data_IF_405032498435
#
_entry.id   IF_405032498435
#
_cell.length_a   1.000
_cell.length_b   1.000
_cell.length_c   1.000
_cell.angle_alpha   90.00
_cell.angle_beta   90.00
_cell.angle_gamma   90.00
#
_symmetry.space_group_name_H-M   'P 1'
#
loop_
_entity.id
_entity.type
_entity.pdbx_description
1 polymer ?
#
# COMPACT_ATOMS: atom_id res chain seq x y z
N UNK A 1 -2.40 23.03 26.13
CA UNK A 1 -2.01 22.07 24.72
C UNK A 1 -0.55 20.99 25.16
N UNK A 2 0.86 21.71 25.12
CA UNK A 2 1.90 20.98 24.95
C UNK A 2 2.38 20.75 26.23
N UNK A 3 1.24 21.15 27.12
CA UNK A 3 1.28 20.34 28.50
C UNK A 3 1.12 19.33 28.71
N UNK A 4 -0.29 18.97 28.11
CA UNK A 4 -1.51 17.77 28.06
C UNK A 4 -1.60 16.79 27.23
N UNK A 5 -0.09 16.68 26.72
CA UNK A 5 0.50 15.33 25.62
C UNK A 5 1.06 14.63 26.03
N UNK A 6 0.89 13.45 26.32
CA UNK A 6 1.88 12.63 26.52
C UNK A 6 1.88 11.65 25.31
N UNK A 7 0.63 11.38 24.48
CA UNK A 7 1.06 10.11 23.03
C UNK A 7 0.79 11.55 21.74
N UNK A 8 1.73 11.07 21.08
CA UNK A 8 1.49 11.22 19.47
C UNK A 8 1.50 10.08 18.25
N UNK A 9 0.28 10.26 17.91
CA UNK A 9 -0.23 8.87 17.08
C UNK A 9 -0.17 9.68 15.14
N UNK A 10 1.01 10.04 14.71
CA UNK A 10 1.15 9.88 13.49
C UNK A 10 0.37 8.88 12.21
N UNK A 11 -0.94 8.98 12.13
CA UNK A 11 -1.45 8.87 10.95
C UNK A 11 -1.57 9.35 9.59
N UNK A 12 -1.38 10.16 9.41
CA UNK A 12 -1.27 11.49 8.73
C UNK A 12 -0.59 10.83 7.27
N UNK A 13 -0.86 10.88 6.33
CA UNK A 13 0.13 10.29 5.02
C UNK A 13 -0.75 10.45 3.72
N UNK A 14 -0.04 10.71 2.72
CA UNK A 14 -0.56 9.88 1.37
C UNK A 14 -0.29 8.59 1.03
N UNK A 15 -1.59 7.90 0.96
CA UNK A 15 -1.42 6.81 1.04
C UNK A 15 -1.52 6.25 -0.89
N UNK A 16 -1.44 7.17 -1.79
CA UNK A 16 -1.34 6.92 -3.21
C UNK A 16 -0.05 6.61 -3.99
N UNK A 17 0.06 5.49 -4.62
CA UNK A 17 1.25 5.34 -4.96
C UNK A 17 1.74 6.25 -6.04
N UNK A 18 0.41 6.97 -6.40
CA UNK A 18 0.99 7.61 -8.04
C UNK A 18 0.66 9.49 -7.75
N UNK A 19 0.64 9.65 -6.23
CA UNK A 19 0.54 11.02 -5.87
C UNK A 19 1.57 12.24 -6.58
N UNK A 20 1.37 13.20 -6.78
CA UNK A 20 2.54 14.13 -7.20
C UNK A 20 3.14 14.14 -6.17
N UNK A 21 4.39 14.35 -6.16
CA UNK A 21 5.57 14.12 -5.73
C UNK A 21 6.06 15.23 -4.91
N UNK A 22 5.49 16.61 -5.07
CA UNK A 22 5.82 17.35 -4.55
C UNK A 22 4.63 17.00 -2.84
N UNK A 23 3.65 16.74 -3.25
CA UNK A 23 2.96 16.50 -2.05
C UNK A 23 2.83 15.49 -1.50
N UNK A 24 3.59 14.67 -2.08
CA UNK A 24 3.71 13.23 -1.07
C UNK A 24 4.77 13.25 -0.43
N UNK A 25 6.20 14.08 -0.93
CA UNK A 25 7.22 14.89 0.20
C UNK A 25 6.68 15.65 0.98
N UNK A 26 5.78 16.49 0.47
CA UNK A 26 5.40 17.83 1.97
C UNK A 26 4.87 16.94 3.64
N UNK A 27 3.95 16.10 2.56
CA UNK A 27 2.94 15.30 4.02
C UNK A 27 3.69 14.06 4.25
N UNK A 28 4.40 12.81 3.80
CA UNK A 28 4.78 11.95 4.31
C UNK A 28 6.10 11.97 4.93
N UNK A 29 7.10 13.18 4.22
CA UNK A 29 8.58 13.29 4.96
C UNK A 29 8.70 14.59 5.73
N UNK A 30 8.15 15.73 5.39
CA UNK A 30 8.01 16.71 5.93
C UNK A 30 7.25 17.21 7.15
N UNK A 31 6.18 16.66 6.51
CA UNK A 31 5.25 16.36 7.71
C UNK A 31 5.37 15.17 8.56
N UNK A 32 6.19 14.19 8.87
CA UNK A 32 6.83 13.72 9.65
C UNK A 32 7.66 14.45 10.75
N UNK A 33 8.76 15.22 10.22
CA UNK A 33 9.44 15.94 10.69
C UNK A 33 9.08 17.24 11.45
N UNK A 34 7.62 17.72 10.83
CA UNK A 34 6.85 18.56 11.58
C UNK A 34 6.09 18.58 12.72
N UNK A 35 5.98 16.88 12.40
CA UNK A 35 5.25 15.95 13.88
C UNK A 35 6.04 15.57 14.71
N UNK A 36 7.84 15.46 14.22
CA UNK A 36 8.47 14.92 15.48
C UNK A 36 8.93 16.34 16.33
N UNK A 37 9.16 17.82 15.75
CA UNK A 37 9.67 18.59 16.39
C UNK A 37 8.18 19.17 17.10
N UNK A 38 7.13 18.82 16.95
CA UNK A 38 5.56 19.29 17.63
C UNK A 38 5.99 18.42 19.00
N UNK A 39 6.68 17.07 18.75
CA UNK A 39 6.17 16.58 19.85
C UNK A 39 7.32 16.27 20.92
N UNK A 40 8.94 17.64 20.21
CA UNK A 40 9.69 17.65 21.08
C UNK A 40 9.21 18.76 21.98
N UNK A 41 8.10 19.32 21.74
CA UNK A 41 8.01 20.66 22.36
C UNK A 41 6.80 20.13 23.35
N UNK A 42 6.42 19.00 23.70
CA UNK A 42 5.06 18.43 24.46
C UNK A 42 6.52 18.26 25.56
N UNK A 43 6.54 18.44 26.79
CA UNK A 43 6.72 18.23 28.26
C UNK A 43 6.60 16.99 28.68
N UNK A 44 5.13 16.45 28.51
CA UNK A 44 5.09 14.98 29.27
C UNK A 44 4.88 13.91 28.29
N UNK A 45 5.49 14.50 26.76
CA UNK A 45 5.66 13.28 25.78
C UNK A 45 6.50 12.05 26.38
N UNK A 46 5.31 11.44 26.72
CA UNK A 46 5.83 9.83 26.34
C UNK A 46 6.17 8.77 25.38
N UNK A 47 5.47 9.16 24.56
CA UNK A 47 5.54 8.59 22.86
C UNK A 47 5.13 9.12 21.87
N UNK A 48 6.69 8.97 20.74
CA UNK A 48 5.37 9.77 19.16
C UNK A 48 5.63 7.99 18.45
N UNK A 49 4.54 7.98 18.29
CA UNK A 49 4.19 6.41 17.12
C UNK A 49 3.90 7.45 15.40
N UNK A 50 5.40 6.46 14.80
CA UNK A 50 4.80 6.72 13.28
C UNK A 50 4.09 5.48 12.64
N UNK A 51 3.28 5.87 12.04
CA UNK A 51 2.61 5.03 11.10
C UNK A 51 2.96 4.60 10.09
N UNK A 52 3.64 3.68 9.20
CA UNK A 52 4.48 3.70 7.89
C UNK A 52 3.91 2.41 7.25
N UNK A 53 4.79 1.53 6.39
CA UNK A 53 4.34 0.21 6.08
C UNK A 53 5.36 -0.75 5.87
N UNK A 54 5.44 -1.96 5.91
CA UNK A 54 6.27 -2.98 6.08
C UNK A 54 6.99 -2.86 4.17
N UNK A 55 6.41 -2.54 3.12
CA UNK A 55 6.98 -2.42 2.11
C UNK A 55 8.36 -1.62 1.86
N UNK A 56 8.53 -0.54 2.53
CA UNK A 56 9.33 0.38 2.82
C UNK A 56 10.57 -0.61 2.85
N UNK A 57 10.80 -1.82 3.20
CA UNK A 57 11.61 -2.55 3.15
C UNK A 57 11.64 -3.46 1.81
N UNK A 58 10.90 -2.98 0.77
CA UNK A 58 10.60 -3.79 -0.50
C UNK A 58 12.31 -4.52 -1.20
N UNK A 59 12.39 -5.72 -0.84
CA UNK A 59 13.37 -6.57 -1.68
C UNK A 59 12.27 -7.02 -2.34
N UNK A 60 13.29 -7.70 -3.60
CA UNK A 60 12.24 -8.73 -4.67
C UNK A 60 11.99 -10.18 -3.87
N UNK A 61 13.33 -10.71 -2.97
CA UNK A 61 12.96 -11.99 -2.49
C UNK A 61 13.83 -11.68 -1.35
N UNK A 62 13.23 -12.67 0.05
CA UNK A 62 14.06 -12.81 1.20
C UNK A 62 13.21 -12.46 2.61
N UNK A 63 14.14 -12.35 3.28
CA UNK A 63 13.40 -11.62 4.77
C UNK A 63 14.08 -10.50 5.11
N UNK A 64 12.42 -9.39 4.70
CA UNK A 64 12.30 -8.04 5.60
C UNK A 64 12.60 -8.00 7.15
N UNK A 65 13.84 -7.62 7.76
CA UNK A 65 13.97 -7.35 8.77
C UNK A 65 13.23 -6.16 9.73
N UNK A 66 12.55 -6.14 10.64
CA UNK A 66 12.20 -4.55 11.47
C UNK A 66 13.72 -4.02 11.68
N UNK A 67 14.17 -3.40 10.89
CA UNK A 67 15.46 -2.59 11.00
C UNK A 67 15.11 -1.01 10.86
N UNK A 68 15.90 -0.09 11.41
CA UNK A 68 15.60 1.07 11.53
C UNK A 68 16.46 1.50 9.58
N UNK A 69 15.94 2.48 9.27
CA UNK A 69 16.48 2.98 8.26
C UNK A 69 17.95 4.11 8.54
N UNK A 70 19.02 3.76 7.76
CA UNK A 70 20.02 5.05 8.03
C UNK A 70 19.83 6.13 7.17
N UNK A 71 20.33 7.24 7.58
CA UNK A 71 20.03 8.33 6.60
C UNK A 71 21.08 7.79 5.16
N UNK A 72 20.30 8.38 3.93
CA UNK A 72 20.78 7.92 2.74
C UNK A 72 20.97 6.59 2.16
N UNK A 73 20.49 5.59 2.91
CA UNK A 73 20.40 3.83 2.65
C UNK A 73 18.93 4.44 1.24
N UNK A 74 19.58 3.24 0.06
CA UNK A 74 19.06 3.28 -0.74
C UNK A 74 18.46 1.61 -0.99
N UNK A 75 17.46 0.95 -1.94
CA UNK A 75 17.24 -0.58 -2.04
C UNK A 75 17.93 -0.92 -3.20
N UNK A 76 18.34 -2.31 -3.04
CA UNK A 76 18.90 -2.78 -4.91
C UNK A 76 20.21 -2.51 -4.97
N UNK A 77 21.10 -2.18 -3.94
CA UNK A 77 22.57 -2.10 -4.47
C UNK A 77 22.69 -1.11 -5.01
N UNK A 78 21.42 0.24 -5.24
CA UNK A 78 21.99 1.19 -6.30
C UNK A 78 22.87 2.17 -5.69
N UNK A 79 23.79 2.45 -6.30
CA UNK A 79 24.90 4.10 -5.62
C UNK A 79 24.66 4.99 -5.82
N UNK A 80 23.10 5.60 -5.66
CA UNK A 80 22.41 6.48 -5.81
C UNK A 80 22.64 7.07 -4.04
N UNK A 81 23.03 8.39 -4.10
CA UNK A 81 23.32 9.25 -2.74
C UNK A 81 22.10 10.11 -2.69
N UNK A 82 20.90 8.98 -1.97
CA UNK A 82 19.62 10.18 -1.23
C UNK A 82 20.13 11.13 -0.36
N UNK A 83 19.55 12.16 -0.51
CA UNK A 83 19.61 12.95 -0.21
C UNK A 83 18.10 13.93 0.01
N UNK A 84 17.39 13.91 1.10
CA UNK A 84 16.39 14.33 1.57
C UNK A 84 16.34 16.10 1.13
N UNK A 85 16.83 17.26 1.56
CA UNK A 85 17.32 18.32 1.15
C UNK A 85 17.39 18.35 -0.23
N UNK A 86 18.16 17.59 -1.05
CA UNK A 86 18.43 17.47 -2.47
C UNK A 86 17.06 17.32 -3.43
N UNK A 87 16.33 16.46 -2.53
CA UNK A 87 14.99 15.74 -3.40
C UNK A 87 14.04 16.88 -2.85
N UNK A 88 13.69 17.41 -2.14
CA UNK A 88 13.25 19.02 -2.10
C UNK A 88 13.49 20.06 -2.91
N UNK A 89 15.23 20.21 -3.28
CA UNK A 89 15.34 21.29 -3.96
C UNK A 89 14.95 20.72 -5.53
N UNK A 90 14.77 19.10 -5.59
CA UNK A 90 14.43 18.77 -6.96
C UNK A 90 12.95 19.48 -7.27
N UNK A 91 12.64 19.20 -6.31
CA UNK A 91 10.65 18.61 -6.24
C UNK A 91 10.45 20.60 -6.37
N UNK A 92 11.01 21.48 -6.14
CA UNK A 92 10.51 22.74 -5.81
C UNK A 92 11.18 23.63 -6.89
N UNK A 93 12.65 23.06 -7.18
CA UNK A 93 12.90 23.58 -8.52
C UNK A 93 11.95 23.09 -9.99
N UNK A 94 11.45 21.95 -10.05
CA UNK A 94 11.12 21.24 -10.91
C UNK A 94 9.50 22.13 -11.14
N UNK A 95 8.46 22.14 -9.54
CA UNK A 95 7.72 22.72 -9.98
C UNK A 95 7.61 24.29 -10.30
N UNK A 96 8.73 25.17 -10.17
CA UNK A 96 9.00 26.45 -10.25
C UNK A 96 8.99 26.61 -11.96
N UNK A 97 9.95 25.56 -12.27
CA UNK A 97 9.94 25.35 -14.32
C UNK A 97 8.91 25.27 -14.74
N UNK A 98 7.30 24.24 -14.16
CA UNK A 98 6.47 24.17 -14.31
C UNK A 98 5.50 25.03 -14.43
N UNK A 99 5.40 26.22 -13.46
CA UNK A 99 4.92 27.37 -12.92
C UNK A 99 5.91 28.62 -14.24
N UNK A 100 6.83 28.58 -14.44
CA UNK A 100 7.04 29.55 -15.21
C UNK A 100 6.93 29.14 -16.86
N UNK A 101 6.71 28.39 -17.09
CA UNK A 101 6.09 27.68 -18.57
C UNK A 101 5.26 28.20 -18.34
N UNK A 102 4.56 28.26 -17.58
CA UNK A 102 2.62 28.68 -17.63
C UNK A 102 2.07 27.52 -17.92
N UNK A 103 2.61 26.02 -17.66
CA UNK A 103 1.79 25.18 -17.80
C UNK A 103 0.34 24.88 -17.03
N UNK A 104 -0.38 24.23 -17.94
CA UNK A 104 -1.41 23.85 -17.14
C UNK A 104 -1.91 22.89 -15.90
N UNK A 105 -2.51 23.28 -14.80
CA UNK A 105 -2.96 22.25 -13.79
C UNK A 105 -2.75 20.46 -14.21
N UNK A 106 -3.25 20.14 -15.35
CA UNK A 106 -3.55 18.96 -15.13
C UNK A 106 -1.86 18.10 -15.95
N UNK A 107 -1.04 19.01 -16.45
CA UNK A 107 0.13 19.03 -17.19
C UNK A 107 1.33 18.88 -15.81
N UNK A 108 0.89 20.00 -14.62
CA UNK A 108 1.70 19.97 -13.75
C UNK A 108 1.57 19.14 -13.12
N UNK A 109 0.46 18.15 -12.80
CA UNK A 109 -0.27 17.20 -11.79
C UNK A 109 0.74 16.36 -12.63
N UNK A 110 0.18 15.54 -13.57
CA UNK A 110 1.02 14.90 -14.75
C UNK A 110 2.76 14.78 -14.39
N UNK A 111 2.93 15.77 -14.52
CA UNK A 111 4.70 15.64 -14.35
C UNK A 111 5.06 15.56 -13.23
N UNK A 112 4.72 15.95 -11.92
CA UNK A 112 5.21 16.18 -10.91
C UNK A 112 4.73 14.33 -10.48
N UNK A 113 3.72 13.79 -10.60
CA UNK A 113 3.54 12.05 -10.74
C UNK A 113 4.38 11.32 -10.74
N UNK A 114 5.07 11.84 -12.82
CA UNK A 114 6.39 11.16 -13.20
C UNK A 114 7.48 11.30 -12.87
N UNK A 115 7.43 12.55 -12.25
CA UNK A 115 8.82 12.50 -11.27
C UNK A 115 8.74 11.93 -10.50
N UNK A 116 7.66 11.52 -9.36
CA UNK A 116 7.77 10.75 -8.12
C UNK A 116 7.93 9.35 -8.58
N UNK A 117 7.85 9.10 -9.36
CA UNK A 117 8.01 7.28 -10.03
C UNK A 117 9.62 7.62 -10.76
N UNK A 118 9.86 8.39 -11.68
CA UNK A 118 11.65 8.66 -11.61
C UNK A 118 12.51 8.18 -10.15
N UNK A 119 11.98 9.26 -8.86
CA UNK A 119 12.94 9.66 -8.17
C UNK A 119 12.74 8.24 -7.20
N UNK A 120 11.43 7.47 -7.09
CA UNK A 120 11.55 5.96 -6.48
C UNK A 120 12.23 5.02 -6.94
N UNK A 121 11.83 4.98 -8.22
CA UNK A 121 13.33 3.92 -8.66
C UNK A 121 14.49 4.51 -8.80
N UNK A 122 14.68 5.52 -9.22
CA UNK A 122 15.97 6.03 -8.82
C UNK A 122 16.78 5.61 -7.42
N UNK A 123 16.28 5.30 -6.49
CA UNK A 123 16.54 5.28 -5.31
C UNK A 123 16.24 3.47 -4.89
N UNK A 124 15.80 2.76 -5.47
CA UNK A 124 15.10 1.10 -5.85
C UNK A 124 13.94 1.03 -5.14
N UNK A 125 12.94 2.03 -4.85
CA UNK A 125 11.64 2.17 -4.20
C UNK A 125 10.67 1.68 -5.45
N UNK A 126 9.84 1.20 -5.55
CA UNK A 126 8.81 0.55 -6.54
C UNK A 126 7.78 1.91 -6.80
N UNK A 127 7.73 2.47 -6.03
CA UNK A 127 6.79 3.78 -6.15
C UNK A 127 7.07 4.95 -5.14
N UNK A 128 5.97 6.31 -5.62
CA UNK A 128 6.58 7.46 -4.68
C UNK A 128 6.06 7.07 -3.22
N UNK A 129 5.49 6.48 -3.41
CA UNK A 129 3.99 6.12 -1.68
C UNK A 129 5.09 5.69 -0.27
N UNK A 130 5.95 4.53 -1.08
CA UNK A 130 7.02 3.43 -0.52
C UNK A 130 8.34 4.58 -0.20
N UNK A 131 8.69 5.05 -1.38
CA UNK A 131 9.58 5.46 -1.49
C UNK A 131 9.23 7.30 -0.33
N UNK A 132 8.36 7.83 -0.06
CA UNK A 132 8.22 8.96 0.80
C UNK A 132 8.05 8.28 2.10
N UNK A 133 7.15 7.33 2.34
CA UNK A 133 7.36 5.99 3.79
C UNK A 133 9.00 6.15 4.62
N UNK A 134 9.53 5.66 3.58
CA UNK A 134 11.24 5.52 3.71
C UNK A 134 11.80 6.36 4.12
N UNK A 135 11.94 7.79 3.37
CA UNK A 135 12.45 9.05 3.62
C UNK A 135 11.63 10.00 5.07
N UNK A 136 10.38 9.32 5.34
CA UNK A 136 9.68 10.08 6.41
C UNK A 136 10.70 9.27 7.88
N UNK A 137 10.64 7.64 7.80
CA UNK A 137 11.23 7.13 8.69
C UNK A 137 13.06 7.68 9.00
N UNK A 138 13.40 7.54 7.57
CA UNK A 138 14.73 8.44 7.90
C UNK A 138 15.27 9.31 8.76
N UNK A 139 14.00 10.51 8.48
CA UNK A 139 14.10 11.47 9.23
C UNK A 139 13.82 11.69 10.49
N UNK A 140 12.32 10.83 10.80
CA UNK A 140 12.56 10.42 12.37
C UNK A 140 13.60 10.11 13.48
N UNK A 141 14.35 8.82 12.40
CA UNK A 141 15.58 8.25 12.84
C UNK A 141 16.48 8.94 13.61
N UNK A 142 17.12 10.17 11.83
CA UNK A 142 17.93 10.96 12.60
C UNK A 142 17.71 12.42 13.38
N UNK A 143 16.25 12.46 13.66
CA UNK A 143 16.23 13.78 14.11
C UNK A 143 15.80 13.47 15.58
N UNK A 144 15.09 12.46 16.20
CA UNK A 144 14.53 12.04 17.04
C UNK A 144 15.34 12.56 18.02
N UNK A 145 16.87 12.40 18.28
CA UNK A 145 17.45 12.89 19.46
C UNK A 145 17.26 11.96 20.62
N UNK A 146 16.81 12.65 22.15
CA UNK A 146 16.07 11.09 22.74
C UNK A 146 14.85 11.37 22.98
N UNK A 147 13.87 11.33 21.89
CA UNK A 147 12.41 11.49 22.09
C UNK A 147 12.44 10.09 21.59
N UNK A 148 11.31 9.31 22.43
CA UNK A 148 10.78 7.78 21.96
C UNK A 148 10.22 7.95 21.03
N UNK A 149 10.81 7.33 19.79
CA UNK A 149 9.75 7.45 18.37
C UNK A 149 9.90 5.71 18.65
N UNK A 150 8.39 5.60 17.95
CA UNK A 150 7.59 3.80 17.58
C UNK A 150 7.34 3.79 16.12
N UNK A 151 8.11 3.29 15.15
CA UNK A 151 7.52 2.84 13.82
C UNK A 151 6.68 1.76 13.66
N UNK A 152 5.29 1.30 13.48
CA UNK A 152 4.33 0.53 13.20
C UNK A 152 4.45 0.58 11.71
N UNK A 153 4.73 -0.93 10.76
CA UNK A 153 4.68 -0.83 9.24
C UNK A 153 3.82 -2.09 9.15
N UNK A 154 2.59 -1.38 9.18
CA UNK A 154 1.30 -2.71 8.44
C UNK A 154 1.74 -3.38 6.96
N UNK A 155 1.40 -4.33 6.85
CA UNK A 155 1.39 -4.83 5.56
C UNK A 155 -0.11 -4.29 4.87
N UNK A 156 -0.85 -5.20 4.00
CA UNK A 156 -2.28 -5.09 3.32
C UNK A 156 -3.25 -4.77 4.14
N UNK A 157 -3.18 -3.85 4.60
CA UNK A 157 -4.74 -3.90 6.00
C UNK A 157 -6.08 -4.49 5.28
N UNK A 158 -7.14 -5.24 5.95
CA UNK A 158 -7.87 -5.68 5.02
C UNK A 158 -8.78 -5.16 6.05
N UNK A 159 -10.10 -5.69 5.91
CA UNK A 159 -11.56 -4.97 7.21
C UNK A 159 -11.39 -5.70 8.39
N UNK A 160 -11.66 -4.73 9.64
CA UNK A 160 -11.77 -5.48 10.90
C UNK A 160 -12.23 -7.05 11.02
N UNK A 161 -11.39 -7.77 11.84
CA UNK A 161 -11.73 -9.15 12.35
C UNK A 161 -12.47 -9.11 13.24
N UNK A 162 -12.72 -8.46 14.71
CA UNK A 162 -13.35 -8.18 15.50
C UNK A 162 -13.95 -6.86 15.90
N UNK A 163 -13.00 -6.20 15.93
CA UNK A 163 -13.39 -4.75 16.70
C UNK A 163 -13.74 -3.58 15.11
N UNK A 164 -14.18 -2.31 15.52
CA UNK A 164 -15.16 -2.31 16.27
C UNK A 164 -16.49 -3.40 16.21
N UNK A 165 -16.52 -3.89 15.04
CA UNK A 165 -17.04 -5.00 14.62
C UNK A 165 -16.64 -6.01 13.08
N UNK A 166 -16.46 -7.28 13.04
CA UNK A 166 -16.38 -7.84 12.13
C UNK A 166 -16.44 -7.50 10.62
N UNK A 167 -15.88 -7.36 9.60
CA UNK A 167 -16.04 -7.11 7.93
C UNK A 167 -16.00 -5.20 8.10
N UNK A 168 -15.88 -4.52 9.18
CA UNK A 168 -15.82 -3.10 8.85
C UNK A 168 -14.65 -2.58 8.04
N UNK A 169 -15.06 -1.69 6.95
CA UNK A 169 -13.97 -1.50 6.25
C UNK A 169 -14.61 0.04 5.23
N UNK A 170 -13.50 1.15 5.36
CA UNK A 170 -14.40 2.21 4.51
C UNK A 170 -13.08 2.40 3.60
N UNK A 171 -14.00 2.76 2.70
CA UNK A 171 -13.29 2.65 1.20
C UNK A 171 -12.67 1.92 0.19
N UNK A 172 -12.03 2.07 -0.45
CA UNK A 172 -11.89 1.06 -1.63
C UNK A 172 -10.31 1.04 -1.65
N UNK A 173 -9.39 0.15 -0.67
CA UNK A 173 -7.86 -0.25 -1.02
C UNK A 173 -7.41 -1.38 -2.07
N UNK A 174 -6.26 -1.35 -1.71
CA UNK A 174 -5.45 -2.27 -3.00
C UNK A 174 -6.34 -3.41 -3.30
N UNK A 175 -6.34 -4.15 -2.05
CA UNK A 175 -7.04 -6.39 -2.36
C UNK A 175 -8.42 -5.61 -2.89
N UNK A 176 -8.94 -4.57 -1.92
CA UNK A 176 -10.86 -4.14 -2.25
C UNK A 176 -10.80 -3.77 -4.27
N UNK A 177 -10.27 -2.74 -4.59
CA UNK A 177 -10.22 -2.61 -5.78
C UNK A 177 -10.14 -4.11 -6.83
N UNK A 178 -9.49 -5.17 -6.41
CA UNK A 178 -9.51 -6.15 -6.95
C UNK A 178 -10.72 -7.21 -6.71
N UNK A 179 -11.61 -6.93 -5.44
CA UNK A 179 -12.74 -8.10 -5.21
C UNK A 179 -13.60 -7.38 -5.56
N UNK A 180 -14.16 -5.96 -5.57
CA UNK A 180 -14.62 -5.09 -6.35
C UNK A 180 -14.73 -5.31 -7.78
N UNK A 181 -14.22 -5.68 -8.72
CA UNK A 181 -13.85 -5.18 -10.24
C UNK A 181 -13.86 -7.07 -10.72
N UNK A 182 -13.70 -8.06 -9.41
CA UNK A 182 -13.91 -9.37 -9.49
C UNK A 182 -15.45 -9.41 -9.50
N UNK A 183 -16.12 -9.22 -8.68
CA UNK A 183 -17.19 -9.46 -8.20
C UNK A 183 -18.10 -8.46 -8.96
N UNK A 184 -17.99 -7.01 -9.86
CA UNK A 184 -18.85 -7.09 -10.96
C UNK A 184 -18.14 -7.24 -12.28
N UNK A 185 -17.90 -8.24 -12.58
CA UNK A 185 -17.49 -9.24 -13.40
C UNK A 185 -16.52 -8.42 -14.22
N UNK A 186 -15.87 -7.73 -14.09
CA UNK A 186 -14.81 -6.30 -15.00
C UNK A 186 -13.89 -7.48 -15.35
N UNK A 187 -12.97 -8.33 -14.22
CA UNK A 187 -11.59 -8.32 -14.30
C UNK A 187 -11.92 -9.93 -15.69
N UNK A 188 -11.10 -10.06 -16.83
CA UNK A 188 -10.53 -10.69 -17.67
C UNK A 188 -9.70 -11.52 -16.93
N UNK A 189 -8.81 -11.06 -16.60
CA UNK A 189 -7.57 -11.75 -15.87
C UNK A 189 -7.03 -11.01 -15.18
N UNK A 190 -6.39 -11.96 -13.99
CA UNK A 190 -5.21 -11.67 -12.46
C UNK A 190 -3.95 -11.59 -13.18
N UNK A 191 -2.82 -10.93 -12.45
CA UNK A 191 -1.32 -10.30 -12.66
C UNK A 191 -1.24 -10.78 -11.54
N UNK A 192 -0.25 -12.19 -11.26
CA UNK A 192 0.69 -12.30 -10.39
C UNK A 192 0.87 -13.95 -10.05
N UNK A 193 2.17 -13.60 -9.42
CA UNK A 193 2.88 -15.53 -9.28
C UNK A 193 1.36 -15.78 -8.13
N UNK A 194 1.44 -17.16 -8.84
CA UNK A 194 -0.09 -18.39 -7.97
C UNK A 194 0.95 -18.33 -6.62
N UNK A 195 2.07 -18.33 -6.58
CA UNK A 195 2.92 -18.98 -5.61
C UNK A 195 3.37 -17.80 -4.52
N UNK A 196 3.41 -16.71 -4.95
CA UNK A 196 3.91 -15.42 -3.68
C UNK A 196 2.58 -15.17 -2.86
N UNK A 197 3.52 -14.79 -1.69
CA UNK A 197 2.49 -14.39 -0.80
C UNK A 197 1.91 -13.21 -0.48
N UNK A 198 0.82 -13.34 -0.15
CA UNK A 198 -0.02 -11.71 -0.51
C UNK A 198 -0.36 -11.73 0.63
N UNK A 199 0.66 -11.01 1.31
CA UNK A 199 0.73 -10.45 2.98
C UNK A 199 -0.64 -9.56 3.42
N UNK A 200 -1.28 -9.66 3.63
CA UNK A 200 -2.47 -9.21 4.48
C UNK A 200 -2.59 -9.15 6.23
N UNK A 201 -3.40 -8.21 6.41
CA UNK A 201 -3.70 -8.25 7.96
C UNK A 201 -4.91 -7.12 8.37
N UNK A 202 -5.74 -8.01 9.34
CA UNK A 202 -6.99 -7.04 9.82
C UNK A 202 -6.90 -5.82 10.62
N UNK A 203 -7.47 -4.58 10.17
CA UNK A 203 -7.20 -3.50 10.75
C UNK A 203 -7.41 -3.43 11.75
N UNK A 204 -8.11 -3.84 12.86
CA UNK A 204 -7.90 -4.05 14.36
C UNK A 204 -6.61 -5.16 15.03
N UNK A 205 -5.99 -5.86 14.32
CA UNK A 205 -4.56 -6.03 14.47
C UNK A 205 -3.80 -5.13 14.73
N UNK A 206 -3.76 -4.33 13.60
CA UNK A 206 -2.74 -3.04 13.32
C UNK A 206 -2.91 -2.09 14.77
N UNK A 207 -4.28 -1.80 14.67
CA UNK A 207 -4.61 -0.71 16.20
C UNK A 207 -4.15 -1.58 17.35
N UNK A 208 -4.43 -2.81 17.45
CA UNK A 208 -4.29 -3.28 18.82
C UNK A 208 -2.51 -3.64 18.77
N UNK A 209 -1.77 -3.72 17.91
CA UNK A 209 -0.31 -3.70 17.86
C UNK A 209 0.22 -2.36 18.48
N UNK A 210 -0.32 -0.87 17.59
CA UNK A 210 -0.21 0.07 18.10
C UNK A 210 -0.55 0.36 19.33
N UNK A 211 -1.35 0.23 19.80
CA UNK A 211 -2.10 0.32 21.40
C UNK A 211 -0.71 -0.40 22.27
N UNK A 212 -0.68 -1.04 22.02
CA UNK A 212 -0.16 -2.27 23.13
C UNK A 212 1.99 -1.72 22.29
N UNK A 213 2.20 -1.18 21.51
CA UNK A 213 3.11 -0.33 21.56
C UNK A 213 3.57 0.72 22.15
N UNK A 214 2.26 1.32 22.37
CA UNK A 214 2.40 2.84 23.00
C UNK A 214 2.28 2.97 24.71
N UNK A 215 1.59 1.52 24.92
CA UNK A 215 1.79 1.08 26.22
C UNK A 215 3.42 0.55 26.97
N UNK A 216 3.67 -0.50 26.09
CA UNK A 216 4.83 -0.48 26.62
C UNK A 216 5.99 0.19 26.41
N UNK A 217 6.40 0.87 25.52
CA UNK A 217 7.44 1.86 25.17
C UNK A 217 7.10 3.30 26.13
N UNK A 218 5.82 3.48 26.91
CA UNK A 218 5.71 4.68 27.77
C UNK A 218 6.17 4.35 29.00
N UNK A 219 6.14 3.32 29.43
CA UNK A 219 6.23 2.56 30.39
C UNK A 219 7.48 1.90 31.04
N UNK A 220 8.02 1.37 29.63
CA UNK A 220 9.48 0.50 29.73
C UNK A 220 10.36 0.89 28.57
N UNK A 221 12.06 0.34 29.28
CA UNK A 221 12.86 0.14 28.01
C UNK A 221 12.66 -0.17 27.04
N UNK A 222 12.15 -0.66 25.84
CA UNK A 222 11.81 -1.83 25.14
C UNK A 222 13.20 -1.50 23.96
N UNK A 223 14.19 -2.61 23.58
CA UNK A 223 15.36 -2.62 23.14
C UNK A 223 14.74 -2.42 21.19
N UNK A 224 13.63 -2.75 21.03
CA UNK A 224 13.13 -2.52 19.80
C UNK A 224 12.30 -1.58 19.77
N UNK A 225 11.94 -0.70 18.83
CA UNK A 225 10.88 0.16 18.27
C UNK A 225 9.79 0.07 16.60
N UNK A 226 10.74 -0.48 16.59
CA UNK A 226 10.05 -1.24 14.61
C UNK A 226 9.12 -2.75 14.83
N UNK A 227 8.36 -2.48 14.46
CA UNK A 227 7.08 -3.44 14.32
C UNK A 227 6.45 -3.86 12.85
N UNK A 228 7.06 -5.21 12.39
CA UNK A 228 6.37 -5.47 10.75
C UNK A 228 4.92 -5.98 11.69
N UNK A 229 3.83 -5.26 11.19
CA UNK A 229 2.33 -5.99 11.28
C UNK A 229 1.73 -7.13 10.03
N UNK A 230 1.58 -7.97 9.86
CA UNK A 230 1.98 -9.01 8.72
C UNK A 230 1.80 -10.15 9.22
N UNK A 231 1.35 -11.10 7.88
CA UNK A 231 1.31 -12.69 8.28
C UNK A 231 1.96 -13.62 7.55
N UNK A 232 2.84 -12.74 6.40
CA UNK A 232 3.90 -13.35 5.58
C UNK A 232 4.98 -14.54 6.30
N UNK A 233 5.44 -14.28 7.87
CA UNK A 233 5.96 -14.99 8.06
C UNK A 233 5.65 -16.06 9.16
N UNK A 234 4.31 -16.14 10.02
CA UNK A 234 3.82 -16.73 10.70
C UNK A 234 2.18 -17.87 10.29
N UNK A 235 1.98 -16.47 9.22
CA UNK A 235 0.42 -17.54 8.62
C UNK A 235 0.21 -16.99 7.49
N UNK A 236 1.46 -17.58 6.48
CA UNK A 236 1.20 -16.96 5.00
C UNK A 236 -0.40 -17.10 4.06
N UNK A 237 -0.53 -16.93 3.35
CA UNK A 237 -1.86 -16.75 2.55
C UNK A 237 -0.90 -16.39 1.17
N UNK A 238 -1.15 -16.80 0.10
CA UNK A 238 -0.94 -17.48 -1.04
C UNK A 238 -1.79 -16.81 -2.11
N UNK A 239 -1.20 -15.80 -2.91
CA UNK A 239 -2.30 -15.28 -3.93
C UNK A 239 -2.83 -16.29 -4.65
N UNK A 240 -2.96 -17.18 -4.80
CA UNK A 240 -3.76 -18.43 -6.04
C UNK A 240 -4.99 -18.60 -4.86
N UNK A 241 -4.66 -18.86 -3.44
CA UNK A 241 -5.57 -18.97 -2.18
C UNK A 241 -6.94 -18.21 -2.04
N UNK A 242 -6.30 -16.73 -1.93
CA UNK A 242 -7.34 -15.64 -2.00
C UNK A 242 -8.05 -14.99 -3.80
N UNK A 243 -7.39 -16.02 -5.05
CA UNK A 243 -8.08 -15.80 -6.06
C UNK A 243 -9.31 -17.02 -6.06
N UNK A 244 -9.29 -18.18 -5.57
CA UNK A 244 -10.10 -19.11 -5.41
C UNK A 244 -10.76 -19.00 -4.88
N UNK A 245 -10.94 -18.28 -3.22
CA UNK A 245 -12.22 -17.48 -2.65
C UNK A 245 -12.75 -16.71 -3.02
N UNK A 246 -12.00 -16.11 -4.06
CA UNK A 246 -13.16 -14.86 -4.67
C UNK A 246 -13.63 -15.67 -5.96
N UNK A 247 -13.21 -16.79 -5.97
CA UNK A 247 -14.26 -17.28 -7.24
C UNK A 247 -15.45 -17.98 -6.78
N UNK A 248 -14.90 -18.84 -5.92
CA UNK A 248 -15.84 -19.61 -5.06
C UNK A 248 -16.59 -18.74 -4.10
N UNK A 249 -16.32 -17.62 -3.68
CA UNK A 249 -17.25 -17.01 -3.11
C UNK A 249 -18.84 -15.96 -4.35
N UNK A 250 -18.17 -15.89 -5.11
CA UNK A 250 -19.17 -15.05 -6.30
C UNK A 250 -19.74 -16.16 -6.86
N UNK A 251 -19.22 -17.16 -7.20
CA UNK A 251 -19.83 -18.31 -7.84
C UNK A 251 -21.43 -18.77 -7.03
N UNK A 252 -21.17 -18.73 -5.67
CA UNK A 252 -22.49 -19.16 -5.35
C UNK A 252 -23.23 -17.78 -4.09
N UNK A 253 -22.54 -16.90 -4.35
CA UNK A 253 -22.88 -15.21 -3.64
C UNK A 253 -22.92 -14.37 -4.93
N UNK A 254 -23.48 -14.59 -5.93
CA UNK A 254 -22.95 -13.36 -6.79
C UNK A 254 -23.58 -12.22 -6.73
N UNK A 255 -22.94 -11.29 -7.00
CA UNK A 255 -23.18 -9.67 -6.67
C UNK A 255 -24.53 -9.01 -7.36
N UNK A 256 -25.64 -8.93 -6.87
CA UNK A 256 -26.76 -8.36 -7.74
C UNK A 256 -26.15 -6.83 -7.82
N UNK A 257 -26.26 -6.68 -9.61
CA UNK A 257 -26.25 -4.94 -10.36
C UNK A 257 -27.26 -4.17 -9.75
N UNK A 258 -27.42 -2.97 -10.15
CA UNK A 258 -28.36 -1.94 -9.92
C UNK A 258 -29.73 -2.08 -10.66
N UNK A 259 -29.80 -3.24 -11.68
CA UNK A 259 -30.56 -3.31 -12.26
C UNK A 259 -30.95 -4.61 -11.56
N UNK A 260 -31.21 -5.26 -10.43
CA UNK A 260 -31.66 -6.52 -10.01
C UNK A 260 -30.80 -7.75 -10.40
N UNK A 261 -29.83 -7.78 -11.38
CA UNK A 261 -29.05 -8.99 -12.73
C UNK A 261 -27.97 -9.59 -11.85
N UNK A 262 -28.20 -10.82 -10.99
CA UNK A 262 -26.54 -11.35 -10.82
C UNK A 262 -25.89 -11.41 -11.59
N UNK A 263 -24.80 -10.52 -11.21
CA UNK A 263 -23.70 -10.69 -12.38
C UNK A 263 -22.80 -12.28 -12.38
N UNK A 264 -22.98 -12.88 -13.43
CA UNK A 264 -21.77 -13.90 -13.69
C UNK A 264 -20.17 -13.65 -13.37
N UNK A 265 -19.53 -14.30 -12.61
CA UNK A 265 -18.07 -14.29 -12.80
C UNK A 265 -17.46 -15.61 -13.69
N UNK A 266 -16.49 -15.85 -13.81
CA UNK A 266 -15.49 -16.83 -14.37
C UNK A 266 -14.31 -16.89 -13.59
N UNK A 267 -13.35 -17.71 -13.89
CA UNK A 267 -12.24 -17.79 -13.41
C UNK A 267 -11.49 -17.24 -14.52
N UNK A 268 -10.23 -15.97 -13.70
CA UNK A 268 -9.93 -15.10 -14.40
C UNK A 268 -8.48 -16.27 -15.01
N UNK A 269 -8.09 -15.74 -15.79
CA UNK A 269 -6.54 -15.81 -16.67
C UNK A 269 -5.70 -15.66 -15.69
N UNK A 270 -4.72 -16.39 -15.57
CA UNK A 270 -3.74 -15.77 -14.11
C UNK A 270 -2.60 -15.36 -15.53
N UNK A 271 -1.96 -14.17 -15.05
CA UNK A 271 -0.82 -13.78 -16.20
C UNK A 271 0.32 -13.64 -14.84
N UNK A 272 0.78 -14.76 -14.66
CA UNK A 272 2.05 -14.97 -13.96
C UNK A 272 3.46 -14.25 -14.20
N UNK A 273 3.80 -13.70 -14.80
CA UNK A 273 4.68 -12.51 -14.99
C UNK A 273 4.47 -11.38 -16.02
N UNK A 274 5.02 -10.61 -16.07
CA UNK A 274 5.34 -9.73 -16.73
C UNK A 274 5.35 -9.48 -18.09
N UNK A 275 6.59 -11.02 -18.57
CA UNK A 275 6.27 -11.27 -20.05
C UNK A 275 4.99 -12.11 -20.47
N UNK A 276 4.48 -12.61 -19.42
CA UNK A 276 2.91 -13.09 -20.15
C UNK A 276 1.91 -11.99 -20.18
N UNK A 277 1.95 -11.13 -19.41
CA UNK A 277 1.06 -9.57 -19.59
C UNK A 277 1.49 -9.23 -20.60
N UNK A 278 2.92 -8.70 -20.95
CA UNK A 278 3.23 -7.80 -22.15
C UNK A 278 2.38 -8.70 -23.40
N UNK A 279 3.16 -9.99 -23.47
CA UNK A 279 2.36 -11.07 -24.42
C UNK A 279 1.22 -10.40 -24.84
N UNK A 280 -0.16 -10.79 -23.60
CA UNK A 280 -1.59 -10.71 -23.58
C UNK A 280 -1.67 -9.48 -24.07
N UNK A 281 -0.96 -8.48 -23.42
CA UNK A 281 -1.68 -7.17 -24.21
C UNK A 281 -1.19 -6.85 -25.51
N UNK A 282 -0.02 -7.49 -25.78
CA UNK A 282 0.17 -7.35 -27.66
C UNK A 282 -0.62 -7.87 -28.19
N UNK A 283 -1.23 -9.34 -28.15
CA UNK A 283 -1.94 -10.12 -28.73
C UNK A 283 -3.49 -10.13 -28.67
N UNK A 284 -3.69 -9.37 -27.60
CA UNK A 284 -5.42 -9.44 -27.68
C UNK A 284 -5.92 -8.17 -27.34
N UNK A 285 -5.47 -6.90 -27.48
CA UNK A 285 -5.54 -5.38 -27.11
C UNK A 285 -4.67 -4.87 -28.12
N UNK A 286 -3.89 -4.73 -28.13
CA UNK A 286 -3.08 -3.91 -29.38
C UNK A 286 -3.43 -4.03 -30.68
N UNK A 287 -4.30 -5.18 -31.51
CA UNK A 287 -4.66 -5.68 -32.83
C UNK A 287 -5.63 -4.56 -32.83
N UNK A 288 -6.71 -4.81 -31.60
CA UNK A 288 -8.15 -4.48 -31.78
C UNK A 288 -7.51 -3.06 -32.06
N UNK A 289 -6.62 -1.74 -30.75
CA UNK A 289 -6.42 -0.90 -31.21
C UNK A 289 -5.71 -0.08 -32.58
N UNK A 290 -4.99 -0.99 -32.93
CA UNK A 290 -4.77 -0.68 -34.30
C UNK A 290 -5.88 -0.85 -35.49
N UNK A 291 -6.47 -1.67 -35.32
CA UNK A 291 -7.79 -1.95 -36.36
C UNK A 291 -8.45 -0.74 -36.14
N UNK A 292 -9.09 0.07 -34.94
CA UNK A 292 -10.19 0.96 -34.40
C UNK A 292 -9.55 1.82 -34.72
N UNK A 293 -7.71 2.48 -34.80
CA UNK A 293 -7.00 3.61 -35.24
C UNK A 293 -7.43 4.09 -36.46
N UNK A 294 -7.39 2.75 -36.97
CA UNK A 294 -7.56 2.27 -38.62
C UNK A 294 -8.74 2.69 -39.17
N UNK A 295 -9.75 2.05 -38.74
CA UNK A 295 -11.13 2.73 -38.94
C UNK A 295 -11.58 3.80 -38.71
N UNK A 296 -11.01 4.67 -37.23
CA UNK A 296 -10.89 6.01 -37.11
C UNK A 296 -11.03 6.86 -38.06
N UNK A 297 -9.61 6.58 -38.58
CA UNK A 297 -9.28 7.71 -39.69
C UNK A 297 -9.59 7.23 -40.65
N UNK A 298 -10.28 6.48 -41.66
CA UNK A 298 -10.73 5.60 -42.67
C UNK A 298 -12.42 6.65 -42.71
N UNK A 299 -13.26 6.38 -41.19
CA UNK A 299 -14.36 7.03 -41.14
C UNK A 299 -14.31 8.21 -40.74
N UNK A 300 -13.35 9.43 -40.79
CA UNK A 300 -13.22 10.89 -41.00
C UNK A 300 -13.56 11.17 -39.64
N UNK A 301 -12.94 10.09 -38.46
CA UNK A 301 -12.88 10.56 -37.26
C UNK A 301 -14.13 10.55 -36.23
N UNK A 302 -15.47 9.14 -37.12
CA UNK A 302 -16.15 9.22 -36.34
C UNK A 302 -16.20 8.48 -35.00
N UNK A 303 -15.02 7.47 -34.71
CA UNK A 303 -15.35 6.75 -33.67
C UNK A 303 -14.12 7.29 -32.86
N UNK A 304 -13.79 8.50 -33.09
CA UNK A 304 -12.13 9.24 -32.36
C UNK A 304 -12.91 8.65 -30.53
N UNK A 305 -13.52 8.96 -29.87
CA UNK A 305 -13.96 8.78 -28.72
C UNK A 305 -14.20 7.44 -28.19
N UNK A 306 -14.37 6.16 -29.43
CA UNK A 306 -14.17 5.19 -28.86
C UNK A 306 -12.60 4.78 -28.83
N UNK A 307 -12.02 5.20 -29.64
CA UNK A 307 -10.58 4.52 -29.87
C UNK A 307 -9.56 5.57 -28.85
N UNK A 308 -10.17 6.74 -28.24
CA UNK A 308 -9.54 7.73 -27.42
C UNK A 308 -9.44 6.57 -26.07
N UNK A 309 -11.27 6.44 -25.51
CA UNK A 309 -11.40 5.47 -24.62
C UNK A 309 -10.48 4.11 -24.35
N UNK A 310 -10.78 3.76 -25.55
CA UNK A 310 -9.75 1.76 -25.28
C UNK A 310 -8.63 2.11 -25.35
N UNK A 311 -7.93 3.16 -26.08
CA UNK A 311 -6.54 4.05 -25.49
C UNK A 311 -6.21 3.70 -24.30
N UNK A 312 -7.10 4.58 -23.63
CA UNK A 312 -6.93 5.11 -22.37
C UNK A 312 -7.08 3.68 -21.55
N UNK A 313 -7.96 2.78 -21.45
CA UNK A 313 -8.27 1.88 -20.76
C UNK A 313 -6.66 0.64 -20.89
N UNK A 314 -6.50 0.40 -22.03
CA UNK A 314 -4.88 -0.11 -21.88
C UNK A 314 -3.88 0.62 -21.67
N UNK A 315 -3.54 1.65 -21.59
CA UNK A 315 -3.01 2.38 -20.74
C UNK A 315 -2.54 2.34 -19.11
N UNK A 316 -4.17 2.93 -18.82
CA UNK A 316 -4.32 2.58 -17.27
C UNK A 316 -3.65 0.91 -16.55
N UNK A 317 -4.91 -0.21 -17.56
CA UNK A 317 -4.18 -1.09 -17.21
C UNK A 317 -2.72 -1.97 -17.37
N UNK A 318 -1.52 -1.22 -17.98
CA UNK A 318 -0.68 -1.44 -18.09
C UNK A 318 0.21 -0.46 -17.17
N UNK A 319 -0.46 0.90 -16.70
CA UNK A 319 0.01 1.38 -15.74
C UNK A 319 0.17 0.88 -14.36
N UNK A 320 -1.45 0.18 -14.05
CA UNK A 320 -1.42 -0.83 -12.51
C UNK A 320 -0.63 -1.93 -12.73
N UNK A 321 -0.40 -2.48 -13.95
CA UNK A 321 0.03 -3.55 -13.95
C UNK A 321 1.89 -3.76 -13.47
N UNK A 322 2.55 -2.69 -13.86
CA UNK A 322 3.84 -1.95 -13.77
C UNK A 322 3.81 -1.71 -12.10
N UNK A 323 2.95 -1.31 -11.82
CA UNK A 323 2.73 -0.59 -10.87
C UNK A 323 2.56 -1.57 -9.18
N UNK A 324 1.87 -2.35 -9.56
CA UNK A 324 1.29 -3.69 -8.69
C UNK A 324 2.48 -4.59 -8.85
N UNK A 325 3.09 -4.80 -10.10
CA UNK A 325 3.92 -6.14 -10.34
C UNK A 325 4.99 -6.47 -9.47
N UNK A 326 5.69 -5.67 -8.80
CA UNK A 326 6.44 -5.30 -7.50
C UNK A 326 5.79 -6.27 -6.49
N UNK A 327 4.82 -6.13 -5.94
CA UNK A 327 4.01 -6.29 -5.17
C UNK A 327 3.60 -8.08 -5.65
N UNK A 328 2.59 -8.34 -6.40
CA UNK A 328 1.87 -9.84 -6.77
C UNK A 328 3.27 -10.43 -7.28
N UNK A 329 4.33 -10.04 -7.46
CA UNK A 329 5.43 -10.94 -8.45
C UNK A 329 6.42 -10.83 -6.83
N UNK A 330 6.36 -10.29 -5.67
CA UNK A 330 7.28 -10.23 -4.43
C UNK A 330 7.24 -11.83 -3.31
N UNK A 331 8.57 -11.86 -3.86
CA UNK A 331 8.37 -13.71 -2.92
C UNK A 331 9.22 -12.64 -1.20
N UNK A 332 9.28 -11.49 -0.79
CA UNK A 332 9.75 -11.37 0.49
C UNK A 332 8.61 -11.49 1.49
N UNK A 333 9.10 -12.25 2.35
CA UNK A 333 8.42 -12.54 3.81
C UNK A 333 8.92 -11.08 4.73
N UNK A 334 8.07 -10.59 5.25
CA UNK A 334 8.04 -9.65 6.54
C UNK A 334 8.60 -10.68 7.52
N UNK A 335 9.66 -10.07 8.26
CA UNK A 335 10.04 -10.79 9.60
C UNK A 335 8.90 -10.08 10.76
N UNK A 336 8.68 -10.72 11.61
CA UNK A 336 7.86 -9.66 12.68
C UNK A 336 8.30 -10.36 14.38
N UNK A 337 9.56 -10.48 14.20
CA UNK A 337 10.11 -10.78 15.12
C UNK A 337 10.01 -9.95 16.60
N UNK A 338 10.50 -8.67 16.19
CA UNK A 338 9.74 -7.55 17.49
C UNK A 338 8.48 -7.46 17.56
N UNK A 339 7.39 -7.43 16.61
CA UNK A 339 6.31 -7.44 16.63
C UNK A 339 5.79 -8.80 17.57
N UNK A 340 5.99 -10.17 17.63
CA UNK A 340 5.74 -11.09 18.29
C UNK A 340 6.38 -11.32 19.92
N UNK A 341 7.46 -10.27 20.07
CA UNK A 341 8.51 -10.11 21.46
C UNK A 341 7.46 -8.89 22.42
N UNK A 342 7.15 -8.18 21.55
CA UNK A 342 5.89 -7.12 21.44
C UNK A 342 4.86 -7.81 22.14
N UNK A 343 4.11 -8.58 21.63
CA UNK A 343 2.77 -9.16 21.87
C UNK A 343 3.06 -10.34 23.32
N UNK A 344 3.98 -10.82 23.57
CA UNK A 344 4.73 -11.72 24.55
C UNK A 344 4.58 -10.83 25.79
N UNK A 345 5.47 -9.66 25.45
CA UNK A 345 5.64 -8.72 27.05
C UNK A 345 4.01 -8.10 27.11
N UNK A 346 3.16 -7.53 26.04
CA UNK A 346 2.21 -6.80 26.71
C UNK A 346 0.94 -8.48 26.75
N UNK A 347 1.03 -9.93 26.70
CA UNK A 347 0.61 -10.83 27.62
C UNK A 347 0.30 -11.38 28.55
N UNK A 348 1.20 -9.75 29.64
CA UNK A 348 0.61 -9.40 31.43
C UNK A 348 -0.93 -8.52 31.25
N UNK A 349 -0.93 -7.89 29.83
CA UNK A 349 -2.57 -6.94 29.91
C UNK A 349 -3.13 -7.28 28.94
N UNK A 350 -4.23 -8.31 29.52
CA UNK A 350 -5.01 -8.84 28.86
C UNK A 350 -4.94 -9.09 27.14
N UNK A 351 -4.33 -10.32 27.13
CA UNK A 351 -3.91 -10.94 25.97
C UNK A 351 -5.05 -11.30 24.92
N UNK A 352 -6.33 -11.62 25.51
CA UNK A 352 -7.93 -11.42 24.51
C UNK A 352 -8.03 -10.46 24.05
N UNK A 353 -8.34 -9.33 24.97
CA UNK A 353 -8.11 -7.92 23.86
C UNK A 353 -7.83 -7.27 23.21
N UNK A 354 -6.39 -7.36 23.55
CA UNK A 354 -5.34 -6.70 22.15
C UNK A 354 -4.95 -7.82 21.41
N UNK A 355 -5.33 -8.67 20.94
CA UNK A 355 -4.99 -9.69 19.97
C UNK A 355 -4.53 -8.77 18.73
N UNK A 356 -2.81 -9.50 18.22
CA UNK A 356 -2.64 -9.19 16.92
C UNK A 356 -1.97 -10.12 16.57
N UNK A 357 -2.17 -11.98 16.66
CA UNK A 357 -1.08 -12.92 16.37
C UNK A 357 -2.06 -12.91 14.93
N UNK A 358 -1.32 -13.08 13.94
CA UNK A 358 -1.78 -13.43 12.60
C UNK A 358 -1.96 -15.59 12.82
N UNK A 359 -1.62 -16.03 13.76
CA UNK A 359 -1.41 -16.95 13.20
C UNK A 359 -3.62 -17.34 13.72
N UNK A 360 -3.84 -16.53 14.65
CA UNK A 360 -5.34 -16.76 15.08
C UNK A 360 -6.58 -16.60 13.88
N UNK A 361 -5.95 -15.83 12.50
CA UNK A 361 -6.59 -16.22 11.57
C UNK A 361 -6.79 -17.26 10.88
N UNK A 362 -8.42 -17.60 10.69
CA UNK A 362 -8.33 -18.94 9.86
C UNK A 362 -8.58 -17.86 8.44
N UNK A 363 -7.96 -18.42 7.68
CA UNK A 363 -7.75 -17.05 6.32
C UNK A 363 -9.43 -17.56 5.57
N UNK A 364 -9.53 -18.96 5.40
CA UNK A 364 -10.60 -19.26 4.61
C UNK A 364 -12.04 -18.61 5.36
N UNK A 365 -12.26 -18.84 6.50
CA UNK A 365 -13.31 -18.45 7.40
C UNK A 365 -13.43 -16.80 7.37
N UNK A 366 -12.05 -16.15 7.87
CA UNK A 366 -11.87 -14.40 7.31
C UNK A 366 -12.34 -14.17 6.26
N UNK A 367 -11.95 -14.80 5.33
CA UNK A 367 -12.10 -14.35 3.85
C UNK A 367 -13.54 -14.47 3.14
N UNK A 368 -14.02 -15.37 3.11
CA UNK A 368 -15.53 -15.77 3.34
C UNK A 368 -16.63 -15.19 4.05
N UNK A 369 -16.54 -15.27 5.08
CA UNK A 369 -17.80 -15.28 5.87
C UNK A 369 -17.64 -13.34 6.64
N UNK A 370 -16.36 -12.93 6.03
CA UNK A 370 -15.50 -11.69 7.17
C UNK A 370 -15.42 -10.47 5.66
N UNK A 371 -14.38 -10.98 5.68
CA UNK A 371 -13.62 -9.43 4.63
C UNK A 371 -14.39 -9.05 3.41
N UNK A 372 -15.20 -10.61 3.23
CA UNK A 372 -16.29 -10.63 1.01
C UNK A 372 -17.41 -9.96 1.65
N UNK A 373 -17.88 -10.41 2.17
CA UNK A 373 -19.45 -9.57 2.88
C UNK A 373 -19.42 -8.21 3.69
N UNK A 374 -18.59 -8.38 3.92
CA UNK A 374 -18.19 -6.71 4.86
C UNK A 374 -17.64 -5.76 3.73
N UNK A 375 -16.51 -6.18 2.75
CA UNK A 375 -16.52 -5.55 1.28
C UNK A 375 -17.68 -5.19 0.91
N UNK A 376 -18.75 -5.92 -0.07
CA UNK A 376 -20.19 -5.70 -0.30
C UNK A 376 -20.88 -5.14 0.34
N UNK A 377 -21.04 -4.91 1.85
CA UNK A 377 -21.64 -3.88 2.49
C UNK A 377 -21.27 -2.68 1.95
N UNK A 378 -19.93 -2.85 2.37
CA UNK A 378 -19.34 -1.26 2.63
C UNK A 378 -19.16 -0.64 1.49
N UNK A 379 -18.28 -1.26 0.16
CA UNK A 379 -18.17 -0.80 -0.77
C UNK A 379 -18.62 -0.56 -2.32
N UNK A 380 -19.48 -1.74 -2.63
CA UNK A 380 -20.10 -2.21 -3.61
C UNK A 380 -21.09 -0.91 -4.64
#
# INVERSE_FOLDING_TARGET
MWREIDVVINSAATTRFDERYDVAVDINVFGALHILNFAKNCVNIKVLLHISTAFVCSEEEGLASEKPFDMRETLGGVSSYLDINIEKKFVDERLRELQNENARTEAIRSAMKDLGIQRARLHGWPNTYVFTKAMGEMVLEQFKEKLKVVIVRPTIVTSTFKDPFPGWIQGVRTIDSFLVAYGKGKLKFVLGDPKSILDLIPGDMVVNCILVAIVAHADQSCGHHIYHVGSSRRNPLKFSDVHEMFLSYFIKNPWVNDRGKPVRVNKCKVLSSMDSFNKYIATRYLPFLKILKLANTLSCHHFEATYIGAKRKVNLVTRLAEMYGRYVFSKVIFDDTNTQKLQVMAGEVDAEMFNFDPRSIQWKDYLMNIHIPGAIKHLF
#
